data_IF_982750721250
#
_entry.id   IF_982750721250
#
_cell.length_a   1.000
_cell.length_b   1.000
_cell.length_c   1.000
_cell.angle_alpha   90.00
_cell.angle_beta   90.00
_cell.angle_gamma   90.00
#
_symmetry.space_group_name_H-M   'P 1'
#
loop_
_entity.id
_entity.type
_entity.pdbx_description
1 polymer ?
#
# COMPACT_ATOMS: atom_id res chain seq x y z
N UNK A 1 6.91 25.96 -26.17
CA UNK A 1 6.11 24.66 -26.68
C UNK A 1 6.96 23.66 -25.69
N UNK A 2 6.44 22.99 -25.04
CA UNK A 2 6.82 21.93 -23.90
C UNK A 2 5.90 20.59 -25.05
N UNK A 3 6.76 19.44 -24.65
CA UNK A 3 6.32 18.20 -25.81
C UNK A 3 5.59 17.64 -25.06
N UNK A 4 4.32 16.99 -25.17
CA UNK A 4 3.88 15.82 -24.57
C UNK A 4 4.24 14.60 -24.19
N UNK A 5 3.71 14.36 -22.74
CA UNK A 5 5.02 13.13 -22.51
C UNK A 5 3.85 11.95 -23.01
N UNK A 6 4.96 11.02 -23.55
CA UNK A 6 4.33 9.86 -23.94
C UNK A 6 4.21 8.57 -23.09
N UNK A 7 3.11 7.79 -23.68
CA UNK A 7 2.78 6.60 -23.15
C UNK A 7 3.59 5.66 -22.80
N UNK A 8 4.59 5.81 -23.21
CA UNK A 8 5.76 4.85 -23.30
C UNK A 8 6.83 5.26 -22.09
N UNK A 9 7.15 6.48 -21.48
CA UNK A 9 7.78 7.13 -20.53
C UNK A 9 7.05 6.23 -19.03
N UNK A 10 6.04 5.30 -18.76
CA UNK A 10 5.50 4.82 -17.76
C UNK A 10 6.00 3.69 -17.47
N UNK A 11 6.74 2.58 -18.37
CA UNK A 11 7.37 1.94 -18.59
C UNK A 11 9.21 1.72 -17.85
N UNK A 12 9.45 2.50 -17.27
CA UNK A 12 10.50 2.78 -16.92
C UNK A 12 10.51 1.92 -15.08
N UNK A 13 10.23 0.72 -15.07
CA UNK A 13 10.78 -0.11 -13.93
C UNK A 13 11.67 0.59 -12.97
N UNK A 14 11.28 1.35 -12.07
CA UNK A 14 12.25 1.46 -10.57
C UNK A 14 11.22 1.13 -9.63
N UNK A 15 11.23 -0.32 -9.42
CA UNK A 15 10.86 -1.38 -7.83
C UNK A 15 12.15 -0.72 -7.22
N UNK A 16 11.68 0.40 -6.27
CA UNK A 16 12.33 1.34 -5.39
C UNK A 16 11.52 0.91 -3.82
N UNK A 17 11.65 -0.65 -3.54
CA UNK A 17 10.98 -0.68 -2.20
C UNK A 17 11.38 0.32 -1.09
N UNK A 18 10.31 1.47 -0.73
CA UNK A 18 10.56 2.02 0.55
C UNK A 18 9.55 1.65 1.41
N UNK A 19 9.67 1.10 2.46
CA UNK A 19 8.89 0.69 3.52
C UNK A 19 9.08 2.28 4.77
N UNK A 20 8.27 3.19 4.62
CA UNK A 20 8.59 3.94 5.55
C UNK A 20 6.78 3.97 6.48
N UNK A 21 7.27 3.67 7.69
CA UNK A 21 6.29 3.73 9.05
C UNK A 21 6.36 5.13 9.17
N UNK A 22 5.13 5.90 8.94
CA UNK A 22 5.20 7.12 9.84
C UNK A 22 4.20 7.32 10.47
N UNK A 23 4.65 6.73 11.39
CA UNK A 23 3.63 7.12 13.00
C UNK A 23 3.30 8.49 13.17
N UNK A 24 1.78 8.67 12.98
CA UNK A 24 0.99 10.47 12.72
C UNK A 24 1.03 10.63 14.69
N UNK A 25 1.59 11.33 15.47
CA UNK A 25 1.66 11.93 16.57
C UNK A 25 1.14 13.29 16.35
N UNK A 26 0.00 13.05 16.81
CA UNK A 26 -0.68 14.75 17.17
C UNK A 26 -0.36 15.61 18.32
N UNK A 27 0.10 16.89 17.82
CA UNK A 27 0.67 17.74 18.91
C UNK A 27 -0.40 18.76 18.98
N UNK A 28 -1.09 19.46 19.93
CA UNK A 28 -1.67 20.28 20.48
C UNK A 28 -0.84 21.50 20.37
N UNK A 29 -1.28 22.65 20.35
CA UNK A 29 -0.44 24.03 20.03
C UNK A 29 -0.64 24.39 21.64
N UNK A 30 0.70 24.68 22.18
CA UNK A 30 0.26 25.84 23.24
C UNK A 30 1.63 26.72 22.98
N UNK A 31 0.98 28.01 23.12
CA UNK A 31 1.62 29.03 23.25
C UNK A 31 2.77 29.57 24.68
N UNK A 32 4.16 30.08 24.47
CA UNK A 32 4.61 30.46 25.38
C UNK A 32 5.98 31.17 24.65
N UNK A 33 5.85 32.18 25.13
CA UNK A 33 7.06 33.17 24.75
C UNK A 33 8.47 32.94 26.12
N UNK A 34 9.49 33.16 25.76
CA UNK A 34 10.43 33.69 26.97
C UNK A 34 11.39 33.73 25.73
N UNK A 35 11.99 35.06 26.51
CA UNK A 35 13.33 36.00 25.95
C UNK A 35 14.77 35.74 26.74
N UNK A 36 15.75 35.59 26.01
CA UNK A 36 16.94 35.52 26.84
C UNK A 36 18.09 35.88 25.78
N UNK A 37 18.97 36.44 26.23
CA UNK A 37 20.19 36.99 25.34
C UNK A 37 21.47 35.92 25.93
N UNK A 38 22.38 35.45 25.14
CA UNK A 38 23.71 34.75 25.85
C UNK A 38 24.87 35.19 24.74
N UNK A 39 26.12 35.43 24.77
CA UNK A 39 26.87 35.52 23.82
C UNK A 39 28.08 34.29 23.76
N UNK A 40 28.60 34.32 22.49
CA UNK A 40 30.32 33.61 22.05
C UNK A 40 30.84 32.54 22.66
N UNK A 41 30.73 31.54 21.30
CA UNK A 41 31.96 30.61 21.62
C UNK A 41 31.89 30.34 19.98
N UNK A 42 33.74 29.99 19.96
CA UNK A 42 33.87 30.29 18.48
C UNK A 42 34.94 28.91 18.40
N UNK A 43 34.32 27.69 18.03
CA UNK A 43 35.54 26.54 17.60
C UNK A 43 34.95 25.42 16.34
N UNK A 44 35.62 25.56 15.22
CA UNK A 44 35.82 24.79 14.33
C UNK A 44 35.27 23.66 14.12
N UNK A 45 35.04 23.93 12.50
CA UNK A 45 34.99 22.82 11.20
C UNK A 45 34.33 21.65 11.53
N UNK A 46 33.28 21.74 11.22
CA UNK A 46 32.53 20.19 10.29
C UNK A 46 32.11 20.87 9.21
N UNK A 47 32.93 20.13 8.11
CA UNK A 47 32.54 20.18 6.67
C UNK A 47 30.65 20.00 6.47
N UNK A 48 29.41 21.30 6.48
CA UNK A 48 28.27 21.39 6.36
C UNK A 48 28.11 20.68 4.90
N UNK A 49 27.82 19.11 4.85
CA UNK A 49 26.59 18.33 3.96
C UNK A 49 26.05 19.52 3.26
N UNK A 50 25.80 19.74 2.22
CA UNK A 50 25.05 21.29 1.59
C UNK A 50 23.65 20.97 2.04
N UNK A 51 23.08 21.94 2.57
CA UNK A 51 21.83 21.81 3.40
C UNK A 51 20.84 21.69 1.89
N UNK A 52 20.42 20.96 1.63
CA UNK A 52 19.31 20.46 0.51
C UNK A 52 18.21 21.68 0.66
N UNK A 53 18.32 22.65 -0.71
CA UNK A 53 17.62 23.58 -0.90
C UNK A 53 16.67 23.39 -0.34
N UNK A 54 15.76 24.89 0.50
CA UNK A 54 14.56 24.72 1.05
C UNK A 54 13.46 24.10 -0.22
N UNK A 55 13.03 22.74 0.50
CA UNK A 55 12.38 21.79 0.04
C UNK A 55 11.25 22.99 -0.94
N UNK A 56 11.31 23.38 -3.00
CA UNK A 56 10.32 23.75 -3.45
C UNK A 56 9.54 23.18 -3.51
N UNK A 57 8.26 24.02 -2.51
CA UNK A 57 7.15 23.55 -2.76
C UNK A 57 6.44 22.88 -4.21
N UNK A 58 6.14 21.91 -4.38
CA UNK A 58 5.61 21.29 -5.55
C UNK A 58 4.80 22.32 -6.50
N UNK A 59 4.86 22.97 -6.96
CA UNK A 59 4.14 24.02 -7.98
C UNK A 59 2.46 23.30 -8.30
N UNK A 60 1.45 24.17 -8.64
CA UNK A 60 0.41 23.85 -8.50
C UNK A 60 -0.05 22.71 -9.68
N UNK A 61 1.05 22.81 -10.76
CA UNK A 61 0.69 21.68 -12.14
C UNK A 61 1.72 20.97 -11.62
N UNK A 62 2.63 21.06 -10.87
CA UNK A 62 3.55 19.32 -9.99
C UNK A 62 2.38 18.57 -9.28
N UNK A 63 1.84 19.15 -8.60
CA UNK A 63 0.53 18.49 -7.66
C UNK A 63 -0.27 18.31 -8.37
N UNK A 64 -0.72 18.74 -9.63
CA UNK A 64 -2.49 18.07 -10.05
C UNK A 64 -1.64 16.96 -10.73
N UNK A 65 0.10 16.89 -11.67
CA UNK A 65 0.52 15.60 -12.38
C UNK A 65 0.66 14.72 -11.13
N UNK A 66 1.15 14.93 -10.48
CA UNK A 66 1.17 13.78 -8.99
C UNK A 66 0.43 13.42 -9.02
N UNK A 67 -0.78 14.09 -8.11
CA UNK A 67 -2.59 13.96 -8.54
C UNK A 67 -2.91 12.57 -9.42
N UNK A 68 -2.83 13.27 -10.52
CA UNK A 68 -3.40 12.15 -11.21
C UNK A 68 -2.12 10.91 -11.63
N UNK A 69 -1.33 10.56 -11.45
CA UNK A 69 -0.19 9.80 -11.37
C UNK A 69 -0.57 8.83 -10.53
N UNK A 70 -0.44 9.09 -9.24
CA UNK A 70 -0.96 8.37 -7.98
C UNK A 70 -2.16 7.84 -7.89
N UNK A 71 -3.37 9.18 -8.11
CA UNK A 71 -4.29 7.84 -9.00
C UNK A 71 -4.82 6.88 -9.54
N UNK A 72 -3.59 7.12 -10.62
CA UNK A 72 -3.60 6.25 -11.80
C UNK A 72 -2.97 5.09 -11.08
N UNK A 73 -2.00 5.02 -10.77
CA UNK A 73 -1.31 3.94 -10.12
C UNK A 73 -2.00 3.17 -9.26
N UNK A 74 -3.02 4.19 -8.10
CA UNK A 74 -4.13 3.41 -7.66
C UNK A 74 -5.01 2.90 -7.97
N UNK A 75 -5.63 3.32 -8.83
CA UNK A 75 -6.44 1.96 -9.62
C UNK A 75 -6.08 1.13 -10.46
N UNK A 76 -4.97 1.13 -11.04
CA UNK A 76 -4.15 0.07 -11.49
C UNK A 76 -4.19 -0.89 -10.41
N UNK A 77 -3.76 -0.91 -9.44
CA UNK A 77 -2.98 -1.74 -8.27
C UNK A 77 -4.69 -2.59 -7.88
N UNK A 78 -5.35 -1.45 -7.83
CA UNK A 78 -7.18 -2.24 -7.40
C UNK A 78 -7.23 -3.24 -8.59
N UNK A 79 -7.12 -3.26 -9.82
CA UNK A 79 -7.41 -3.83 -10.85
C UNK A 79 -6.68 -5.20 -10.90
N UNK A 80 -5.29 -5.05 -10.57
CA UNK A 80 -4.61 -6.04 -10.20
C UNK A 80 -5.06 -7.10 -9.00
N UNK A 81 -5.53 -6.57 -8.13
CA UNK A 81 -6.03 -7.20 -7.15
C UNK A 81 -7.39 -8.34 -7.55
N UNK A 82 -8.24 -7.37 -8.39
CA UNK A 82 -9.61 -7.96 -8.90
C UNK A 82 -9.15 -9.36 -9.84
N UNK A 83 -8.42 -9.00 -10.77
CA UNK A 83 -7.08 -10.43 -11.51
C UNK A 83 -6.77 -11.24 -10.93
N UNK A 84 -6.23 -11.01 -9.70
CA UNK A 84 -5.88 -12.15 -8.60
C UNK A 84 -7.05 -12.62 -8.17
N UNK A 85 -8.40 -12.16 -8.02
CA UNK A 85 -9.66 -13.10 -7.39
C UNK A 85 -9.91 -13.47 -8.31
N UNK A 86 -10.30 -13.04 -9.28
CA UNK A 86 -10.74 -14.18 -10.78
C UNK A 86 -10.03 -15.46 -10.85
N UNK A 87 -8.43 -15.26 -11.27
CA UNK A 87 -7.84 -16.50 -10.92
C UNK A 87 -7.93 -17.01 -10.00
N UNK A 88 -7.92 -16.58 -8.77
CA UNK A 88 -7.97 -18.14 -7.52
C UNK A 88 -9.34 -18.52 -7.08
N UNK A 89 -10.19 -17.83 -7.72
CA UNK A 89 -11.62 -18.19 -7.34
C UNK A 89 -12.49 -19.34 -8.79
N UNK A 90 -12.83 -20.24 -8.68
CA UNK A 90 -12.95 -21.52 -9.53
C UNK A 90 -14.29 -20.71 -10.24
N UNK A 91 -15.16 -20.39 -9.52
CA UNK A 91 -16.39 -19.81 -10.30
C UNK A 91 -16.05 -18.59 -10.83
N UNK A 92 -15.19 -17.94 -10.96
CA UNK A 92 -14.76 -16.74 -11.75
C UNK A 92 -14.30 -16.78 -13.28
N UNK A 93 -13.46 -17.71 -13.23
CA UNK A 93 -12.83 -18.13 -15.22
C UNK A 93 -13.41 -18.12 -15.93
N UNK A 94 -14.36 -18.33 -16.21
CA UNK A 94 -15.37 -18.33 -17.40
C UNK A 94 -16.92 -17.19 -17.27
N UNK A 95 -17.19 -16.54 -16.50
CA UNK A 95 -18.03 -15.63 -16.41
C UNK A 95 -17.93 -14.21 -16.09
N UNK A 96 -19.23 -13.82 -15.59
CA UNK A 96 -19.20 -12.29 -15.23
C UNK A 96 -17.78 -11.81 -14.65
N UNK A 97 -17.38 -10.71 -15.12
CA UNK A 97 -16.30 -9.79 -13.98
C UNK A 97 -16.47 -8.32 -13.75
N UNK A 98 -18.24 -8.29 -13.40
CA UNK A 98 -18.34 -7.27 -12.14
C UNK A 98 -18.10 -7.09 -11.14
N UNK A 99 -17.07 -5.77 -10.91
CA UNK A 99 -16.56 -6.27 -9.36
C UNK A 99 -17.51 -6.38 -8.19
N UNK A 100 -19.02 -6.33 -8.36
CA UNK A 100 -19.42 -6.54 -7.21
C UNK A 100 -19.79 -8.46 -7.21
N UNK A 101 -19.93 -8.89 -8.60
CA UNK A 101 -20.18 -10.21 -8.71
C UNK A 101 -18.81 -11.09 -8.75
N UNK A 102 -17.55 -10.52 -8.65
CA UNK A 102 -16.31 -11.09 -8.24
C UNK A 102 -16.52 -11.22 -6.64
N UNK A 103 -16.58 -9.94 -5.86
CA UNK A 103 -16.49 -10.15 -4.61
C UNK A 103 -18.11 -10.71 -4.06
N UNK A 104 -18.94 -10.81 -4.40
CA UNK A 104 -19.91 -12.13 -3.81
C UNK A 104 -19.34 -12.98 -4.10
N UNK A 105 -18.63 -13.85 -5.10
CA UNK A 105 -17.58 -14.71 -4.96
C UNK A 105 -16.94 -15.52 -4.65
N UNK A 106 -16.16 -14.48 -4.13
CA UNK A 106 -14.93 -14.40 -3.35
C UNK A 106 -15.40 -15.18 -2.24
N UNK A 107 -16.31 -14.35 -1.33
CA UNK A 107 -16.76 -14.35 -0.15
C UNK A 107 -17.54 -15.97 -0.19
N UNK A 108 -18.44 -16.06 -0.86
CA UNK A 108 -19.02 -17.59 -1.25
C UNK A 108 -17.91 -18.83 -1.18
N UNK A 109 -16.79 -18.53 -2.05
CA UNK A 109 -15.65 -19.27 -2.08
C UNK A 109 -15.19 -19.48 -0.75
N UNK A 110 -14.88 -18.38 0.14
CA UNK A 110 -13.98 -18.44 1.39
C UNK A 110 -15.14 -19.03 2.23
N UNK A 111 -16.27 -19.08 2.45
CA UNK A 111 -17.10 -20.02 2.91
C UNK A 111 -17.51 -21.65 2.93
N UNK A 112 -16.87 -21.86 1.48
CA UNK A 112 -17.29 -23.03 1.28
C UNK A 112 -15.60 -23.80 1.29
N UNK A 113 -14.67 -23.22 1.21
CA UNK A 113 -13.49 -23.61 1.87
C UNK A 113 -13.38 -23.59 3.37
N UNK A 114 -14.06 -22.86 4.17
CA UNK A 114 -14.08 -23.36 5.88
C UNK A 114 -14.69 -24.53 5.98
N UNK A 115 -16.07 -24.49 5.29
CA UNK A 115 -16.85 -25.49 5.42
C UNK A 115 -15.66 -26.91 5.21
N UNK A 116 -15.23 -27.17 3.74
CA UNK A 116 -14.55 -28.36 3.37
C UNK A 116 -13.22 -28.44 4.58
N UNK A 117 -12.51 -27.61 5.02
CA UNK A 117 -11.77 -27.58 6.26
C UNK A 117 -12.16 -27.98 7.29
N UNK A 118 -13.09 -27.73 8.13
CA UNK A 118 -13.96 -28.13 8.93
C UNK A 118 -14.70 -29.46 8.94
N UNK A 119 -14.93 -30.33 7.82
CA UNK A 119 -14.90 -31.49 7.28
C UNK A 119 -14.11 -32.12 7.61
N UNK A 120 -12.79 -31.74 6.74
CA UNK A 120 -11.72 -32.62 6.61
C UNK A 120 -11.02 -32.80 7.88
N UNK A 121 -11.44 -31.90 9.11
CA UNK A 121 -10.85 -31.96 9.98
C UNK A 121 -11.67 -32.68 11.24
N UNK A 122 -12.88 -32.75 10.80
CA UNK A 122 -14.20 -34.15 11.58
C UNK A 122 -13.68 -35.40 10.99
N UNK A 123 -13.44 -35.66 9.71
CA UNK A 123 -12.99 -37.31 9.25
C UNK A 123 -11.61 -37.02 9.81
N UNK A 124 -10.14 -36.62 9.96
CA UNK A 124 -9.18 -36.94 10.97
C UNK A 124 -9.05 -37.27 11.92
N UNK A 125 -10.61 -36.83 12.41
CA UNK A 125 -10.54 -37.12 14.47
C UNK A 125 -11.55 -38.32 14.51
N UNK A 126 -12.06 -38.72 13.74
CA UNK A 126 -13.05 -39.47 13.12
C UNK A 126 -12.43 -41.06 13.07
N UNK A 127 -11.20 -40.83 11.96
CA UNK A 127 -10.16 -41.97 11.45
C UNK A 127 -9.08 -42.04 12.53
N UNK A 128 -9.02 -41.07 13.53
CA UNK A 128 -8.06 -41.03 14.39
C UNK A 128 -8.23 -41.55 15.90
N UNK A 129 -9.83 -41.35 16.23
CA UNK A 129 -10.09 -42.22 16.56
C UNK A 129 -10.44 -43.68 16.75
N UNK A 130 -10.76 -43.93 15.39
CA UNK A 130 -10.94 -45.87 15.13
C UNK A 130 -9.16 -46.43 14.79
N UNK A 131 -8.59 -45.51 14.76
CA UNK A 131 -6.88 -46.02 14.66
C UNK A 131 -6.61 -46.22 16.39
N UNK A 132 -6.66 -44.89 17.15
CA UNK A 132 -5.98 -45.06 18.47
C UNK A 132 -7.19 -46.15 19.37
N UNK A 133 -7.55 -46.66 18.91
CA UNK A 133 -8.73 -47.70 20.09
C UNK A 133 -7.88 -49.30 19.47
N UNK A 134 -6.76 -49.57 19.48
CA UNK A 134 -6.10 -50.97 19.38
C UNK A 134 -5.04 -51.11 20.70
#
# INVERSE_FOLDING_TARGET
>A
MLEPITLDDINHDHNSNTNSNTSRKRSYSTDQVLDGEEEGDVSEKKERKGRKAPHELLTDAEKKANHIASEKKRRQNIRLGFDQLIEIVPSLTQGNRSEAFILQKSVDHIRHLINVKNDLKSQIRDLQGVLGEA
#
